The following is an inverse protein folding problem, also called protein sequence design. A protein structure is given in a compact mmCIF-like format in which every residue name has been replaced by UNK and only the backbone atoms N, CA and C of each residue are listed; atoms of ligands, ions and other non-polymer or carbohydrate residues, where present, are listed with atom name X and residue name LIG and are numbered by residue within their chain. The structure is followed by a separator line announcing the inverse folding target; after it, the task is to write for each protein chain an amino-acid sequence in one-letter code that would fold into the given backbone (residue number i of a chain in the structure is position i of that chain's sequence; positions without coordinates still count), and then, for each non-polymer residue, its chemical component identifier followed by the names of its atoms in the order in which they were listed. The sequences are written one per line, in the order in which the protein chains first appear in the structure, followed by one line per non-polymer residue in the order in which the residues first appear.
data_IF_502250991350
#
_entry.id   IF_502250991350
#
_cell.length_a   1.000
_cell.length_b   1.000
_cell.length_c   1.000
_cell.angle_alpha   90.00
_cell.angle_beta   90.00
_cell.angle_gamma   90.00
#
_symmetry.space_group_name_H-M   'P 1'
#
loop_
_entity.id
_entity.type
_entity.pdbx_description
1 polymer ?
#
# COMPACT_ATOMS: atom_id res chain seq x y z
N UNK A 1 -0.21 10.34 -12.05
CA UNK A 1 -1.69 10.78 -12.81
C UNK A 1 -2.63 11.01 -11.28
N UNK A 2 -2.86 9.56 -10.42
CA UNK A 2 -4.12 9.79 -9.77
C UNK A 2 -3.92 11.12 -8.92
N UNK A 3 -2.75 11.72 -8.31
CA UNK A 3 -2.62 13.21 -7.45
C UNK A 3 -2.79 13.98 -8.34
N UNK A 4 -2.78 14.12 -9.56
CA UNK A 4 -2.31 15.42 -10.45
C UNK A 4 -4.06 15.36 -11.56
N UNK A 5 -4.28 14.16 -11.95
CA UNK A 5 -5.15 14.28 -13.09
C UNK A 5 -4.60 14.34 -14.29
N UNK A 6 -3.48 14.84 -14.26
CA UNK A 6 -2.16 15.40 -16.02
C UNK A 6 -2.70 14.16 -17.10
N UNK A 7 -3.55 14.88 -17.70
CA UNK A 7 -4.08 13.83 -19.04
C UNK A 7 -2.85 14.00 -19.92
N UNK A 8 -1.80 14.64 -20.05
CA UNK A 8 -0.93 14.82 -20.77
C UNK A 8 0.10 13.87 -20.38
N UNK A 9 0.66 13.87 -19.16
CA UNK A 9 1.51 13.22 -18.24
C UNK A 9 1.34 11.73 -18.71
N UNK A 10 -0.21 11.50 -18.47
CA UNK A 10 -1.03 9.97 -18.73
C UNK A 10 -0.79 9.63 -19.49
N UNK A 11 -1.03 10.45 -20.89
CA UNK A 11 -1.08 9.76 -22.32
C UNK A 11 0.13 9.86 -22.97
N UNK A 12 1.28 10.59 -23.09
CA UNK A 12 2.81 10.85 -23.57
C UNK A 12 4.02 9.47 -22.76
N UNK A 13 3.43 10.12 -21.39
CA UNK A 13 4.84 9.31 -20.22
C UNK A 13 4.03 7.83 -19.84
N UNK A 14 3.02 7.74 -19.07
CA UNK A 14 2.88 6.69 -18.27
C UNK A 14 2.02 5.75 -19.30
N UNK A 15 1.66 5.88 -19.67
CA UNK A 15 0.22 4.97 -21.00
C UNK A 15 1.36 3.98 -21.85
N UNK A 16 2.47 4.54 -22.56
CA UNK A 16 3.20 3.90 -23.11
C UNK A 16 4.21 2.83 -21.91
N UNK A 17 4.27 3.33 -20.77
CA UNK A 17 5.40 1.82 -19.72
C UNK A 17 4.12 1.22 -19.37
N UNK A 18 2.79 1.60 -19.27
CA UNK A 18 1.85 0.90 -18.57
C UNK A 18 1.43 -0.40 -19.65
N UNK A 19 1.30 0.18 -20.45
CA UNK A 19 0.63 -0.72 -21.73
C UNK A 19 2.06 -1.79 -21.88
N UNK A 20 3.56 -1.36 -22.05
CA UNK A 20 4.83 -2.23 -22.45
C UNK A 20 4.83 -3.25 -21.25
N UNK A 21 3.99 -3.05 -20.07
CA UNK A 21 4.40 -3.51 -18.99
C UNK A 21 3.41 -4.87 -18.85
N UNK A 22 1.68 -4.17 -19.09
CA UNK A 22 0.78 -5.30 -19.52
C UNK A 22 0.69 -6.46 -20.35
N UNK A 23 1.85 -6.02 -21.46
CA UNK A 23 2.22 -6.87 -22.79
C UNK A 23 3.22 -7.71 -22.46
N UNK A 24 4.25 -7.61 -21.52
CA UNK A 24 5.46 -8.53 -20.57
C UNK A 24 4.39 -9.21 -19.87
N UNK A 25 3.74 -8.75 -19.27
CA UNK A 25 2.57 -9.79 -18.15
C UNK A 25 1.96 -10.85 -18.97
N UNK A 26 1.67 -10.20 -19.73
CA UNK A 26 0.69 -11.50 -20.70
C UNK A 26 1.39 -12.27 -21.25
N UNK A 27 2.61 -12.11 -21.49
CA UNK A 27 4.03 -13.13 -22.34
C UNK A 27 4.11 -13.72 -21.30
N UNK A 28 4.07 -13.74 -20.15
CA UNK A 28 4.94 -13.88 -18.94
C UNK A 28 3.93 -15.27 -18.17
N UNK A 29 2.49 -14.82 -18.78
CA UNK A 29 1.32 -15.65 -18.00
C UNK A 29 1.15 -17.23 -18.37
N UNK A 30 1.11 -18.03 -17.40
CA UNK A 30 1.01 -19.40 -18.21
C UNK A 30 -0.17 -19.98 -17.86
N UNK A 31 -1.13 -20.53 -18.66
CA UNK A 31 -2.03 -21.11 -18.31
C UNK A 31 -2.32 -22.34 -17.85
N UNK A 32 -3.09 -22.67 -17.13
CA UNK A 32 -2.67 -23.88 -16.28
C UNK A 32 -4.52 -25.07 -16.86
N UNK A 33 -4.21 -26.01 -16.14
CA UNK A 33 -5.13 -26.93 -17.29
C UNK A 33 -6.22 -26.74 -16.98
N UNK A 34 -6.58 -25.61 -15.08
CA UNK A 34 -8.29 -25.36 -15.30
C UNK A 34 -8.46 -24.22 -15.64
N UNK A 35 -7.44 -23.57 -16.75
CA UNK A 35 -7.78 -22.42 -17.44
C UNK A 35 -7.74 -21.33 -17.13
N UNK A 36 -6.90 -21.49 -15.45
CA UNK A 36 -6.63 -20.33 -14.85
C UNK A 36 -5.46 -19.92 -14.96
N UNK A 37 -4.90 -18.59 -14.77
CA UNK A 37 -3.87 -18.46 -15.05
C UNK A 37 -2.51 -17.69 -14.13
N UNK A 38 -1.27 -18.32 -14.18
CA UNK A 38 0.30 -18.48 -13.28
C UNK A 38 1.14 -18.04 -14.20
N UNK A 39 2.29 -16.59 -12.80
CA UNK A 39 3.42 -16.73 -13.21
C UNK A 39 4.50 -18.04 -13.41
N UNK A 40 5.18 -18.00 -13.87
CA UNK A 40 6.54 -18.89 -13.86
C UNK A 40 7.66 -19.13 -14.66
N UNK A 41 8.61 -18.95 -13.77
CA UNK A 41 9.02 -19.10 -11.88
C UNK A 41 8.57 -17.69 -11.73
N UNK A 42 8.15 -17.58 -10.32
CA UNK A 42 7.59 -16.94 -9.31
C UNK A 42 8.60 -17.02 -8.22
N UNK A 43 9.10 -16.16 -7.21
CA UNK A 43 9.06 -15.87 -6.09
C UNK A 43 8.51 -14.54 -5.18
N UNK A 44 9.15 -14.89 -3.95
CA UNK A 44 8.23 -13.76 -2.58
C UNK A 44 9.49 -13.45 -2.56
N UNK A 45 10.12 -12.11 -2.52
CA UNK A 45 11.31 -11.47 -2.00
C UNK A 45 11.19 -11.37 -0.90
N UNK A 46 12.49 -11.28 -0.35
CA UNK A 46 13.43 -12.66 -0.53
C UNK A 46 13.42 -14.12 0.22
N UNK A 47 11.69 -14.04 0.91
CA UNK A 47 11.68 -15.05 1.38
C UNK A 47 11.85 -16.32 0.75
N UNK A 48 11.70 -17.49 1.53
CA UNK A 48 12.13 -19.17 0.97
C UNK A 48 11.24 -19.94 2.23
N UNK A 49 10.41 -21.29 1.70
CA UNK A 49 9.51 -21.82 1.91
C UNK A 49 10.20 -23.28 1.77
N UNK A 50 10.20 -24.27 3.40
CA UNK A 50 10.32 -25.63 3.39
C UNK A 50 8.87 -26.64 2.65
N UNK A 51 9.77 -27.63 1.51
CA UNK A 51 9.08 -28.22 0.51
C UNK A 51 9.76 -29.45 0.84
N UNK A 52 9.05 -30.54 1.26
CA UNK A 52 9.87 -32.01 1.55
C UNK A 52 10.93 -32.25 2.34
N UNK A 53 10.97 -30.52 3.58
CA UNK A 53 12.37 -30.51 4.00
C UNK A 53 13.07 -30.02 3.18
N UNK A 54 13.34 -29.16 1.69
CA UNK A 54 14.15 -28.96 1.41
C UNK A 54 13.53 -26.92 1.34
N UNK A 55 14.79 -26.20 1.48
CA UNK A 55 14.26 -24.91 1.27
C UNK A 55 14.31 -24.28 0.31
N UNK A 56 13.27 -24.05 -0.49
CA UNK A 56 12.90 -23.29 -1.72
C UNK A 56 12.99 -22.05 -1.84
N UNK A 57 12.80 -21.13 -2.76
CA UNK A 57 12.95 -19.69 -3.52
C UNK A 57 11.68 -19.47 -4.75
N UNK A 58 12.03 -20.73 -5.72
CA UNK A 58 10.82 -20.48 -6.74
C UNK A 58 9.71 -21.16 -6.76
N UNK A 59 8.59 -20.89 -7.14
CA UNK A 59 7.24 -21.11 -6.83
C UNK A 59 6.60 -21.07 -8.64
N UNK A 60 5.28 -21.22 -7.95
CA UNK A 60 4.69 -21.02 -9.27
C UNK A 60 3.53 -19.74 -8.20
N UNK A 61 3.73 -18.55 -9.22
CA UNK A 61 3.05 -17.25 -8.47
C UNK A 61 2.82 -17.01 -6.96
N UNK A 62 3.53 -15.66 -6.82
CA UNK A 62 3.65 -15.55 -5.83
C UNK A 62 1.97 -14.71 -5.28
N UNK A 63 1.76 -14.09 -3.79
CA UNK A 63 0.97 -13.32 -3.64
C UNK A 63 1.12 -11.95 -4.37
N UNK A 64 2.67 -11.78 -4.44
CA UNK A 64 3.08 -10.06 -5.34
C UNK A 64 3.00 -9.98 -6.53
N UNK A 65 3.26 -10.86 -7.40
CA UNK A 65 2.94 -11.29 -8.63
C UNK A 65 1.71 -11.38 -8.71
N UNK A 66 0.88 -11.70 -8.43
CA UNK A 66 -0.63 -12.02 -8.55
C UNK A 66 -1.26 -10.34 -8.28
N UNK A 67 -0.99 -9.87 -6.91
CA UNK A 67 -1.39 -8.23 -7.12
C UNK A 67 -1.02 -7.40 -7.62
N UNK A 68 0.68 -7.32 -8.17
CA UNK A 68 1.02 -6.24 -9.26
C UNK A 68 0.49 -6.79 -10.67
N UNK A 69 0.44 -7.76 -11.10
CA UNK A 69 0.07 -8.56 -12.49
C UNK A 69 -1.37 -7.50 -12.85
N UNK A 70 -2.24 -7.93 -11.39
CA UNK A 70 -3.98 -7.63 -10.91
C UNK A 70 -4.17 -6.22 -11.07
N UNK A 71 -3.21 -5.57 -10.67
CA UNK A 71 -3.01 -3.99 -9.96
C UNK A 71 -2.89 -3.19 -11.21
N UNK A 72 -1.74 -4.01 -12.26
CA UNK A 72 -1.34 -3.25 -13.45
C UNK A 72 -2.16 -3.65 -14.53
N UNK A 73 -3.02 -4.39 -14.17
CA UNK A 73 -4.06 -4.67 -15.48
C UNK A 73 -5.65 -3.63 -15.31
N UNK A 74 -5.82 -3.57 -13.88
CA UNK A 74 -6.88 -2.82 -13.76
C UNK A 74 -6.64 -1.52 -14.07
N UNK A 75 -5.57 -1.47 -13.92
CA UNK A 75 -4.51 0.17 -13.64
C UNK A 75 -4.84 0.11 -15.48
N UNK A 76 -4.36 -0.24 -16.39
CA UNK A 76 -4.28 0.00 -17.65
C UNK A 76 -5.78 0.00 -18.28
N UNK A 77 -6.95 -0.60 -17.85
CA UNK A 77 -8.47 -0.62 -18.39
C UNK A 77 -8.82 1.24 -17.63
N UNK A 78 -8.19 1.25 -16.23
CA UNK A 78 -8.88 2.63 -15.98
C UNK A 78 -7.91 3.83 -17.24
N UNK A 79 -6.59 3.74 -16.77
CA UNK A 79 -5.87 4.09 -18.11
C UNK A 79 -6.42 4.65 -19.53
N UNK A 80 -6.87 3.74 -20.15
CA UNK A 80 -6.99 3.95 -21.47
C UNK A 80 -8.86 4.20 -21.50
N UNK A 81 -9.58 3.91 -20.76
CA UNK A 81 -10.84 4.55 -20.30
C UNK A 81 -11.22 6.19 -20.24
N UNK A 82 -10.15 6.69 -19.41
CA UNK A 82 -9.45 7.95 -19.59
C UNK A 82 -8.94 8.40 -20.73
N UNK A 83 -8.62 7.97 -21.20
CA UNK A 83 -7.27 8.18 -22.44
C UNK A 83 -8.49 8.37 -24.24
N UNK A 84 -9.21 7.73 -23.68
CA UNK A 84 -10.21 7.02 -25.08
C UNK A 84 -9.82 6.55 -26.02
N UNK A 85 -9.30 5.01 -25.34
CA UNK A 85 -8.26 4.18 -26.08
C UNK A 85 -8.78 2.79 -26.02
N UNK A 86 -9.11 2.43 -27.29
CA UNK A 86 -9.54 1.06 -27.86
C UNK A 86 -8.07 0.25 -27.90
N UNK A 87 -7.68 -0.56 -27.44
CA UNK A 87 -6.07 -0.77 -27.38
C UNK A 87 -5.82 -2.45 -27.08
N UNK A 88 -6.23 -3.20 -27.61
CA UNK A 88 -5.61 -5.21 -27.69
C UNK A 88 -5.11 -5.42 -27.15
N UNK A 89 -3.87 -4.46 -26.42
CA UNK A 89 -3.27 -5.04 -24.81
C UNK A 89 -4.49 -4.70 -23.50
N UNK A 90 -5.47 -3.80 -23.56
CA UNK A 90 -6.34 -3.83 -22.75
C UNK A 90 -7.10 -5.24 -22.14
N UNK A 91 -7.84 -4.94 -23.55
CA UNK A 91 -8.44 -6.57 -23.68
C UNK A 91 -7.89 -7.54 -23.86
N UNK A 92 -6.68 -7.88 -23.84
CA UNK A 92 -6.32 -9.21 -23.75
C UNK A 92 -5.36 -9.04 -22.13
N UNK A 93 -5.42 -7.82 -21.62
CA UNK A 93 -5.31 -8.17 -20.30
C UNK A 93 -6.71 -7.96 -19.06
N UNK A 94 -7.57 -7.17 -19.70
CA UNK A 94 -9.22 -7.42 -19.21
C UNK A 94 -9.21 -8.96 -18.94
N UNK A 95 -9.29 -9.81 -19.76
CA UNK A 95 -9.34 -11.50 -20.06
C UNK A 95 -8.57 -11.88 -19.16
N UNK A 96 -7.22 -12.17 -19.02
CA UNK A 96 -5.95 -12.12 -18.24
C UNK A 96 -6.55 -12.03 -17.11
N UNK A 97 -6.95 -11.15 -16.55
CA UNK A 97 -7.48 -10.31 -15.49
C UNK A 97 -8.54 -11.10 -14.60
N UNK A 98 -9.67 -11.45 -15.17
CA UNK A 98 -10.50 -12.66 -14.86
C UNK A 98 -10.41 -14.05 -14.63
N UNK A 99 -8.51 -14.37 -15.16
CA UNK A 99 -8.49 -15.80 -15.05
C UNK A 99 -7.02 -15.59 -13.34
N UNK A 100 -7.30 -14.60 -13.33
CA UNK A 100 -5.45 -14.88 -12.18
C UNK A 100 -6.40 -15.26 -11.04
N UNK A 101 -5.73 -16.15 -10.22
CA UNK A 101 -6.23 -16.43 -9.10
C UNK A 101 -5.91 -14.81 -7.91
N UNK A 102 -6.92 -15.07 -7.47
CA UNK A 102 -6.75 -14.12 -6.01
C UNK A 102 -6.41 -14.44 -4.76
N UNK A 103 -5.99 -13.14 -3.93
CA UNK A 103 -5.49 -13.44 -2.84
C UNK A 103 -6.22 -14.42 -1.95
N UNK A 104 -5.48 -15.39 -0.90
CA UNK A 104 -6.27 -16.42 -0.27
C UNK A 104 -5.71 -16.22 1.34
N UNK A 105 -6.70 -16.61 2.14
CA UNK A 105 -6.17 -16.93 3.79
C UNK A 105 -5.92 -17.78 3.93
N UNK A 106 -4.65 -18.47 4.33
CA UNK A 106 -3.89 -19.47 4.81
C UNK A 106 -4.11 -20.00 6.26
N UNK A 107 -3.83 -20.75 6.67
CA UNK A 107 -4.04 -22.32 7.70
C UNK A 107 -3.57 -21.22 9.20
N UNK A 108 -2.80 -19.95 9.24
CA UNK A 108 -2.58 -19.47 10.41
C UNK A 108 -3.46 -18.00 10.44
N UNK A 109 -4.43 -17.60 9.46
CA UNK A 109 -5.19 -16.78 9.78
C UNK A 109 -4.49 -15.60 8.56
N UNK A 110 -3.43 -15.78 8.40
CA UNK A 110 -2.15 -14.66 7.21
C UNK A 110 -2.77 -14.81 5.91
N UNK A 111 -2.22 -13.82 5.05
CA UNK A 111 -2.52 -13.76 3.56
C UNK A 111 -1.44 -14.71 3.33
N UNK A 112 -1.77 -16.08 2.26
CA UNK A 112 -0.88 -16.91 1.57
C UNK A 112 0.24 -16.17 1.31
N UNK A 113 1.45 -16.61 1.13
CA UNK A 113 2.18 -15.89 0.40
C UNK A 113 2.67 -16.74 -0.52
N UNK A 114 2.54 -18.03 -1.02
CA UNK A 114 2.93 -18.47 -1.49
C UNK A 114 1.72 -20.10 -2.24
N UNK A 115 1.58 -20.85 -3.54
CA UNK A 115 0.48 -20.96 -3.73
C UNK A 115 1.21 -22.29 -2.77
N UNK A 116 -0.37 -22.95 -2.46
CA UNK A 116 -0.56 -23.96 -1.65
C UNK A 116 0.00 -23.60 0.23
N UNK A 117 0.12 -22.71 0.58
CA UNK A 117 0.33 -22.01 1.69
C UNK A 117 1.59 -23.33 2.70
N UNK A 118 3.01 -23.10 1.96
CA UNK A 118 4.10 -23.75 2.66
C UNK A 118 4.27 -23.36 3.95
N UNK A 119 4.81 -23.78 4.87
CA UNK A 119 6.07 -23.46 5.50
C UNK A 119 6.51 -22.46 5.12
N UNK A 120 6.75 -20.95 5.91
CA UNK A 120 7.90 -20.08 5.72
C UNK A 120 9.47 -20.70 6.42
N UNK A 121 10.15 -20.45 6.00
CA UNK A 121 11.57 -20.74 6.56
C UNK A 121 12.01 -19.49 7.69
N UNK A 122 11.37 -18.23 7.72
CA UNK A 122 11.91 -17.23 7.98
C UNK A 122 10.35 -16.69 8.86
N UNK A 123 9.64 -16.75 9.97
CA UNK A 123 8.76 -15.94 10.25
C UNK A 123 8.63 -14.51 10.34
N UNK A 124 9.70 -14.04 10.97
CA UNK A 124 10.09 -12.62 10.62
C UNK A 124 10.56 -12.07 9.90
N UNK A 125 10.58 -12.63 8.68
CA UNK A 125 10.90 -12.21 7.24
C UNK A 125 11.25 -11.01 7.11
N UNK A 126 12.31 -10.20 6.79
CA UNK A 126 11.88 -8.22 6.69
C UNK A 126 10.74 -7.88 5.67
N UNK A 127 10.69 -8.74 4.37
CA UNK A 127 9.77 -8.85 3.10
C UNK A 127 8.60 -9.21 3.84
N UNK A 128 7.50 -8.03 3.61
CA UNK A 128 6.46 -7.81 3.42
C UNK A 128 5.41 -8.18 1.92
N UNK A 129 5.87 -8.96 1.32
CA UNK A 129 5.71 -9.05 -0.24
C UNK A 129 4.40 -9.39 -0.48
N UNK A 130 3.49 -10.72 0.16
CA UNK A 130 2.34 -10.73 0.53
C UNK A 130 1.42 -9.92 0.84
N UNK A 131 1.85 -8.52 1.19
CA UNK A 131 1.10 -7.12 1.74
C UNK A 131 1.27 -6.37 0.47
N UNK A 132 2.01 -6.42 -0.63
CA UNK A 132 1.97 -5.59 -1.28
C UNK A 132 0.36 -4.92 -1.94
N UNK A 133 -0.49 -5.51 -1.96
CA UNK A 133 -2.20 -5.32 -2.26
C UNK A 133 -2.36 -4.60 -0.80
N UNK A 134 -1.79 -4.50 0.00
CA UNK A 134 -2.48 -3.85 1.49
C UNK A 134 -1.65 -2.19 1.20
N UNK A 135 -0.34 -2.29 0.80
CA UNK A 135 0.57 -0.76 0.74
C UNK A 135 1.54 -1.40 -0.22
N UNK A 136 2.28 -0.56 -1.67
CA UNK A 136 1.42 0.36 -1.72
C UNK A 136 0.20 0.48 -2.68
N UNK A 137 -0.65 -0.77 -2.99
CA UNK A 137 -2.02 -1.14 -4.02
C UNK A 137 -2.69 -0.80 -2.80
N UNK A 138 -4.27 -1.11 -3.18
CA UNK A 138 -5.60 -0.74 -2.86
C UNK A 138 -6.77 -1.89 -3.08
N UNK A 139 -5.73 -3.06 -3.00
CA UNK A 139 -5.99 -4.47 -3.28
C UNK A 139 -6.96 -4.83 -2.11
N UNK A 140 -6.45 -4.90 -0.87
CA UNK A 140 -6.66 -4.92 0.85
C UNK A 140 -6.93 -3.37 1.31
N UNK A 141 -8.35 -3.72 1.93
CA UNK A 141 -9.48 -2.82 2.00
C UNK A 141 -10.19 -2.82 3.35
N UNK A 142 -10.35 -2.38 4.07
CA UNK A 142 -10.54 -2.78 6.04
C UNK A 142 -12.27 -2.74 5.60
N UNK A 143 -12.79 -1.83 4.94
CA UNK A 143 -14.39 -2.02 4.75
C UNK A 143 -14.83 -2.52 3.28
N UNK A 144 -13.82 -2.90 2.14
CA UNK A 144 -14.24 -3.65 0.79
C UNK A 144 -13.57 -4.66 1.25
N UNK A 145 -12.59 -5.57 1.83
CA UNK A 145 -12.25 -6.82 1.91
C UNK A 145 -11.40 -7.19 3.03
N UNK A 146 -12.99 -7.38 4.42
CA UNK A 146 -12.40 -7.10 5.37
C UNK A 146 -12.03 -7.87 6.28
N UNK A 147 -12.11 -9.68 5.71
CA UNK A 147 -11.87 -10.74 5.91
C UNK A 147 -9.92 -10.80 4.86
N UNK A 148 -9.23 -10.20 3.63
CA UNK A 148 -7.89 -10.10 3.64
C UNK A 148 -7.14 -8.78 4.30
N UNK A 149 -8.50 -7.74 5.07
CA UNK A 149 -7.81 -7.30 5.99
C UNK A 149 -7.11 -7.51 7.39
N UNK A 150 -8.16 -8.31 8.16
CA UNK A 150 -7.77 -9.13 8.81
C UNK A 150 -6.46 -10.30 8.56
N UNK A 151 -6.59 -10.97 7.41
CA UNK A 151 -5.45 -11.53 7.30
C UNK A 151 -4.14 -10.86 7.29
N UNK A 152 -4.51 -9.63 6.58
CA UNK A 152 -2.99 -8.96 6.73
C UNK A 152 -2.71 -8.20 7.71
N UNK A 153 -3.36 -7.90 8.56
CA UNK A 153 -2.93 -7.91 10.28
C UNK A 153 -2.25 -9.28 10.82
N UNK A 154 -3.14 -10.50 10.65
CA UNK A 154 -2.30 -11.42 11.11
C UNK A 154 -1.18 -11.45 10.58
N UNK A 155 -0.73 -11.51 9.03
CA UNK A 155 0.64 -11.39 8.50
C UNK A 155 1.49 -10.44 9.39
N UNK A 156 1.05 -8.90 9.80
CA UNK A 156 2.25 -8.41 10.32
C UNK A 156 2.15 -8.54 11.52
N UNK A 157 1.06 -8.98 12.21
CA UNK A 157 1.85 -9.53 14.25
C UNK A 157 2.82 -10.80 13.90
N UNK A 158 2.81 -11.68 13.06
CA UNK A 158 3.40 -13.28 12.83
C UNK A 158 5.06 -12.50 12.21
N UNK A 159 5.07 -11.50 11.33
CA UNK A 159 6.62 -10.74 11.21
C UNK A 159 6.61 -10.14 12.15
N UNK A 160 6.09 -10.24 13.08
CA UNK A 160 6.47 -8.93 14.73
C UNK A 160 6.81 -7.72 14.10
N UNK A 161 7.02 -6.75 15.53
CA UNK A 161 7.70 -5.41 14.96
C UNK A 161 9.31 -5.03 14.62
N UNK A 162 9.79 -3.57 14.07
CA UNK A 162 10.63 -3.72 13.77
C UNK A 162 11.57 -3.99 12.65
N UNK A 163 12.86 -4.92 12.36
CA UNK A 163 13.49 -5.29 11.12
C UNK A 163 14.11 -3.97 10.70
N UNK A 164 15.03 -3.60 9.18
CA UNK A 164 15.38 -2.82 9.13
C UNK A 164 14.43 -1.41 8.80
N UNK A 165 15.53 -0.25 8.09
CA UNK A 165 14.66 0.80 8.64
C UNK A 165 13.64 1.31 7.49
N UNK A 166 13.95 0.35 6.17
CA UNK A 166 12.93 -0.08 5.57
C UNK A 166 11.39 -0.47 5.38
N UNK A 167 11.80 -1.11 6.10
CA UNK A 167 10.66 -2.65 6.57
C UNK A 167 9.90 -2.29 7.74
N UNK A 168 10.32 -1.30 8.70
CA UNK A 168 9.61 -0.84 9.84
C UNK A 168 8.88 0.13 9.24
N UNK A 169 9.63 1.04 7.92
CA UNK A 169 8.90 2.23 7.32
C UNK A 169 7.07 1.48 6.49
N UNK A 170 7.94 0.53 6.27
CA UNK A 170 6.85 -0.52 5.29
C UNK A 170 5.60 -0.66 6.19
N UNK A 171 5.95 -1.37 7.52
CA UNK A 171 4.83 -1.97 8.37
C UNK A 171 4.17 -0.70 8.86
N UNK A 172 4.65 0.57 9.05
CA UNK A 172 4.33 2.13 9.71
C UNK A 172 3.03 2.22 8.59
N UNK A 173 3.37 2.39 7.22
CA UNK A 173 2.55 2.58 6.36
C UNK A 173 1.59 1.53 6.32
N UNK A 174 1.60 0.15 6.37
CA UNK A 174 0.43 -1.31 6.61
C UNK A 174 -0.54 -0.73 7.82
N UNK A 175 0.46 -0.47 8.71
CA UNK A 175 -0.55 -0.47 10.21
C UNK A 175 -1.52 1.18 9.89
N UNK A 176 -1.07 2.00 9.56
CA UNK A 176 -2.17 2.66 8.73
C UNK A 176 -2.78 2.74 8.24
N UNK A 177 -2.94 1.98 7.17
CA UNK A 177 -3.72 1.59 5.87
C UNK A 177 -4.81 0.65 7.13
N UNK A 178 -4.42 0.01 7.84
CA UNK A 178 -5.37 -0.95 8.78
C UNK A 178 -6.04 0.09 10.19
N UNK A 179 -5.70 1.00 10.29
CA UNK A 179 -6.58 1.74 10.98
C UNK A 179 -6.15 1.59 12.28
N UNK A 180 -4.59 1.30 12.66
CA UNK A 180 -3.82 0.61 13.60
C UNK A 180 -3.05 1.57 13.93
N UNK A 181 -3.51 2.77 14.36
CA UNK A 181 -3.14 3.91 14.97
C UNK A 181 -1.73 3.39 15.93
N UNK A 182 -2.47 2.81 17.11
CA UNK A 182 -1.57 2.51 18.01
C UNK A 182 -0.42 1.74 17.87
N UNK A 183 -0.51 0.73 16.87
CA UNK A 183 1.01 -0.43 16.46
C UNK A 183 1.87 0.94 15.07
N UNK A 184 0.99 1.82 14.70
CA UNK A 184 1.90 2.87 13.97
C UNK A 184 2.87 3.68 14.51
N UNK A 185 1.89 4.18 15.62
CA UNK A 185 2.69 5.01 16.51
C UNK A 185 3.85 4.80 16.89
N UNK A 186 4.02 3.24 17.78
CA UNK A 186 4.75 2.60 18.54
C UNK A 186 6.22 2.02 17.17
N UNK A 187 5.49 1.93 15.97
CA UNK A 187 6.74 1.32 14.90
C UNK A 187 7.54 3.07 14.69
N UNK A 188 6.71 3.93 14.59
CA UNK A 188 7.00 6.03 13.99
C UNK A 188 8.11 5.90 15.45
N UNK A 189 7.66 5.86 16.72
CA UNK A 189 8.38 5.86 18.00
C UNK A 189 9.77 5.11 18.35
N UNK A 190 9.61 3.74 17.86
CA UNK A 190 10.86 3.16 17.33
C UNK A 190 11.16 3.48 16.40
N UNK A 191 11.72 3.97 15.07
CA UNK A 191 12.47 4.63 14.38
C UNK A 191 13.08 5.66 14.52
N UNK A 192 12.89 6.38 15.69
CA UNK A 192 13.38 7.52 15.40
C UNK A 192 14.18 7.72 16.75
N UNK A 193 14.43 6.59 17.85
CA UNK A 193 15.40 6.57 18.50
C UNK A 193 16.79 6.11 18.40
N UNK A 194 18.10 6.41 18.26
CA UNK A 194 19.11 6.96 17.77
C UNK A 194 19.64 4.95 17.49
N UNK A 195 19.72 4.59 16.22
CA UNK A 195 20.58 3.46 16.38
C UNK A 195 22.03 3.15 16.43
N UNK A 196 22.83 2.49 17.30
CA UNK A 196 24.03 2.57 17.82
C UNK A 196 24.77 2.18 16.37
N UNK A 197 26.12 2.88 16.43
CA UNK A 197 27.10 1.95 15.44
C UNK A 197 27.32 0.84 15.33
N UNK A 198 27.25 0.12 16.31
CA UNK A 198 27.51 -1.22 16.53
C UNK A 198 25.92 -1.96 17.37
N UNK A 199 24.99 -2.28 15.92
CA UNK A 199 23.82 -2.81 16.45
C UNK A 199 24.19 -4.26 17.14
N UNK A 200 23.01 -4.67 17.74
CA UNK A 200 22.58 -5.77 18.64
C UNK A 200 22.60 -6.93 17.69
N UNK A 201 21.80 -6.56 16.25
CA UNK A 201 20.80 -7.05 15.49
C UNK A 201 21.68 -6.83 14.00
N UNK A 202 21.93 -7.86 12.73
CA UNK A 202 22.23 -6.86 11.56
C UNK A 202 20.82 -6.14 10.82
N UNK A 203 20.03 -6.82 11.68
CA UNK A 203 18.55 -5.96 10.91
C UNK A 203 18.22 -5.13 11.86
N UNK A 204 18.92 -4.38 12.99
CA UNK A 204 18.21 -3.22 13.45
C UNK A 204 18.35 -1.74 12.69
N UNK A 205 17.05 -1.45 12.49
CA UNK A 205 16.57 -0.42 12.01
C UNK A 205 16.04 0.20 12.51
N UNK A 206 16.00 1.73 11.99
CA UNK A 206 16.18 3.05 12.78
C UNK A 206 16.94 3.93 12.28
N UNK A 207 16.81 5.52 13.03
CA UNK A 207 17.82 6.75 12.36
C UNK A 207 18.76 6.48 13.22
N UNK A 208 20.18 6.91 12.58
CA UNK A 208 21.15 7.85 13.20
C UNK A 208 21.14 9.04 13.77
N UNK A 209 21.97 9.72 14.89
CA UNK A 209 21.91 10.63 14.78
C UNK A 209 21.76 11.82 14.30
N UNK A 210 22.10 11.62 12.75
CA UNK A 210 21.83 12.58 11.67
C UNK A 210 20.14 12.56 11.29
N UNK A 211 19.36 11.83 11.84
CA UNK A 211 17.99 11.21 10.92
C UNK A 211 18.18 10.83 9.56
N UNK A 212 19.88 9.83 9.40
CA UNK A 212 19.58 9.12 8.57
C UNK A 212 18.95 7.55 8.80
N UNK A 213 18.09 7.13 8.08
CA UNK A 213 17.77 5.75 8.34
C UNK A 213 18.36 4.63 7.49
N UNK A 214 18.28 3.58 8.50
CA UNK A 214 19.78 2.47 8.61
C UNK A 214 18.90 1.08 8.16
N UNK A 215 19.69 0.23 7.52
CA UNK A 215 19.50 -0.68 7.18
C UNK A 215 20.01 -1.10 8.54
N UNK A 216 21.42 -1.58 8.91
CA UNK A 216 22.36 -1.06 8.41
C UNK A 216 23.16 -1.80 7.26
N UNK A 217 23.86 -0.61 6.86
CA UNK A 217 24.42 0.56 7.39
C UNK A 217 23.27 1.63 6.38
N UNK A 218 23.30 2.82 6.09
CA UNK A 218 22.51 3.66 5.81
C UNK A 218 21.87 3.56 4.30
N UNK A 219 20.72 3.75 4.60
CA UNK A 219 19.36 3.88 3.24
C UNK A 219 18.33 4.58 3.89
N UNK A 220 18.45 5.41 2.43
CA UNK A 220 17.50 5.74 2.34
C UNK A 220 15.81 5.95 2.17
N UNK A 221 15.71 4.92 1.90
CA UNK A 221 14.38 3.97 1.74
C UNK A 221 13.55 4.51 2.96
N UNK A 222 14.35 3.98 3.98
CA UNK A 222 13.35 4.32 5.40
C UNK A 222 13.18 5.45 5.83
N UNK A 223 13.44 6.95 5.39
CA UNK A 223 13.45 8.02 5.59
C UNK A 223 12.25 8.32 4.88
N UNK A 224 12.13 8.33 3.29
CA UNK A 224 10.97 8.44 2.71
C UNK A 224 10.04 7.59 2.83
N UNK A 225 10.07 6.37 3.06
CA UNK A 225 9.10 5.49 3.92
C UNK A 225 8.30 5.90 5.48
N UNK A 226 9.35 6.63 5.93
CA UNK A 226 8.36 7.59 7.54
C UNK A 226 7.71 8.18 6.81
N UNK A 227 8.35 9.19 6.29
CA UNK A 227 7.34 10.26 5.64
C UNK A 227 6.22 10.26 4.93
N UNK A 228 6.08 8.86 4.26
CA UNK A 228 4.82 8.18 3.33
C UNK A 228 3.91 7.20 4.09
N UNK A 229 4.52 6.83 5.62
CA UNK A 229 3.42 6.24 6.20
C UNK A 229 2.92 7.62 7.54
N UNK A 230 3.53 8.34 7.62
CA UNK A 230 3.04 9.18 8.35
C UNK A 230 1.88 10.25 7.78
N UNK A 231 2.29 10.75 6.42
CA UNK A 231 1.05 10.79 5.20
C UNK A 231 -0.62 10.00 5.43
N UNK A 232 -0.02 8.70 5.58
CA UNK A 232 -1.29 7.67 5.81
C UNK A 232 -1.84 7.12 6.81
N UNK A 233 -1.41 7.79 8.33
CA UNK A 233 -1.34 7.99 9.55
C UNK A 233 -2.60 9.04 9.45
N UNK A 234 -2.54 10.16 8.53
CA UNK A 234 -2.66 11.45 9.09
C UNK A 234 -4.53 11.58 7.71
N UNK A 235 -4.02 11.22 6.40
CA UNK A 235 -4.80 11.18 5.10
C UNK A 235 -4.43 10.00 4.70
N UNK A 236 -5.90 9.34 4.05
CA UNK A 236 -5.72 8.39 3.12
C UNK A 236 -6.79 9.05 1.84
N UNK A 237 -6.11 8.42 0.61
CA UNK A 237 -6.95 8.82 -0.48
C UNK A 237 -7.19 7.66 -1.49
N UNK A 238 -6.75 6.57 -1.11
CA UNK A 238 -7.25 5.21 -1.88
C UNK A 238 -8.76 4.94 -1.62
N UNK A 239 -8.92 3.81 -2.59
CA UNK A 239 -10.53 3.22 -2.27
C UNK A 239 -11.28 4.04 -2.43
N UNK A 240 -11.16 4.70 -3.47
CA UNK A 240 -12.48 5.91 -4.13
C UNK A 240 -12.59 7.04 -3.46
N UNK A 241 -12.30 7.02 -1.99
CA UNK A 241 -12.02 8.15 -1.11
C UNK A 241 -11.25 8.80 0.08
N UNK A 242 -11.38 9.83 0.38
CA UNK A 242 -10.52 10.69 1.25
C UNK A 242 -10.82 10.19 2.86
N UNK A 243 -9.97 9.33 3.61
CA UNK A 243 -10.20 9.30 4.82
C UNK A 243 -9.22 10.09 5.70
N UNK A 244 -9.68 11.29 6.75
CA UNK A 244 -9.07 12.04 7.54
C UNK A 244 -8.81 11.15 9.24
N UNK A 245 -7.71 11.49 9.37
CA UNK A 245 -6.82 10.67 10.67
C UNK A 245 -7.12 9.22 10.62
N UNK A 246 -7.27 8.24 9.86
CA UNK A 246 -7.56 7.15 9.43
C UNK A 246 -6.53 6.45 11.18
N UNK A 247 -5.78 6.43 11.45
CA UNK A 247 -4.78 5.66 12.05
C UNK A 247 -3.98 7.21 12.64
N UNK A 248 -4.85 8.30 13.69
CA UNK A 248 -4.08 9.28 14.50
C UNK A 248 -3.63 8.42 16.19
N UNK A 249 -2.54 8.43 16.58
CA UNK A 249 -2.11 7.98 17.59
C UNK A 249 -2.51 8.52 18.73
N UNK A 250 -2.57 7.98 20.34
CA UNK A 250 -3.22 8.39 20.72
C UNK A 250 -1.97 9.36 21.52
N UNK A 251 -0.74 9.50 21.16
CA UNK A 251 0.35 10.29 21.58
C UNK A 251 0.29 11.80 20.85
N UNK A 252 -0.86 12.00 19.85
CA UNK A 252 -0.85 13.14 19.20
C UNK A 252 -1.69 13.64 19.21
N UNK A 253 -2.43 14.26 20.68
CA UNK A 253 -3.90 14.77 20.97
C UNK A 253 -3.56 16.20 20.50
N UNK A 254 -3.12 16.58 19.79
CA UNK A 254 -3.11 18.45 19.56
C UNK A 254 -2.49 18.43 18.12
N UNK A 255 -3.00 18.76 17.25
CA UNK A 255 -1.37 19.49 15.85
C UNK A 255 -2.60 19.48 14.75
N UNK A 256 -1.83 19.74 14.02
CA UNK A 256 -2.62 20.74 12.53
C UNK A 256 -1.37 20.28 10.97
N UNK A 257 -1.87 19.92 10.22
CA UNK A 257 -1.39 19.58 8.46
C UNK A 257 -1.60 20.32 7.53
N UNK A 258 -0.85 20.84 6.79
CA UNK A 258 -1.05 21.46 5.66
C UNK A 258 -0.47 21.48 4.44
N UNK A 259 -1.57 21.55 3.30
CA UNK A 259 -0.68 21.37 2.04
C UNK A 259 -1.08 19.67 1.81
N UNK A 260 -1.76 18.51 2.58
CA UNK A 260 -1.22 17.33 2.09
C UNK A 260 -1.75 16.79 0.73
N UNK A 261 -0.94 16.06 -0.01
CA UNK A 261 -2.11 16.19 -1.28
C UNK A 261 -2.65 14.84 -1.21
N UNK A 262 -3.93 14.96 -1.99
CA UNK A 262 -4.84 13.74 -2.11
C UNK A 262 -4.89 13.19 -3.35
N UNK A 263 -5.45 12.17 -3.82
CA UNK A 263 -6.17 11.76 -5.16
C UNK A 263 -7.10 12.28 -5.93
N UNK A 264 -7.40 12.69 -7.00
CA UNK A 264 -8.27 13.32 -7.73
C UNK A 264 -7.87 15.10 -7.50
N UNK A 265 -6.26 15.51 -7.18
CA UNK A 265 -6.35 16.97 -7.17
C UNK A 265 -6.68 17.84 -6.41
N UNK A 266 -6.81 17.02 -5.15
CA UNK A 266 -7.18 17.53 -3.85
C UNK A 266 -6.13 17.84 -3.01
N UNK A 267 -5.89 18.91 -1.65
CA UNK A 267 -4.78 19.06 -0.65
C UNK A 267 -5.61 19.22 0.30
N UNK A 268 -5.63 18.68 1.39
CA UNK A 268 -6.09 18.73 2.75
C UNK A 268 -5.25 19.15 3.21
N UNK A 269 -5.50 19.97 4.45
CA UNK A 269 -5.17 20.54 5.79
C UNK A 269 -6.40 20.30 6.55
N UNK A 270 -5.76 20.29 7.76
CA UNK A 270 -6.15 19.69 9.03
C UNK A 270 -6.08 19.80 10.39
N UNK A 271 -6.83 20.44 11.41
CA UNK A 271 -6.70 20.47 12.70
C UNK A 271 -7.48 19.05 13.62
N UNK A 272 -6.74 19.02 14.55
CA UNK A 272 -6.84 17.97 15.54
C UNK A 272 -7.21 18.73 16.78
N UNK A 273 -7.88 18.50 18.05
CA UNK A 273 -7.65 18.75 19.27
C UNK A 273 -8.27 17.64 20.23
N UNK A 274 -7.81 17.08 21.47
CA UNK A 274 -7.70 16.16 21.92
C UNK A 274 -8.12 14.97 21.22
N UNK A 275 -7.68 14.40 20.56
CA UNK A 275 -7.41 13.38 19.65
C UNK A 275 -8.03 12.91 18.32
N UNK A 276 -9.27 14.23 18.35
CA UNK A 276 -10.40 14.82 17.57
C UNK A 276 -10.17 15.58 16.66
N UNK A 277 -11.07 15.50 15.26
CA UNK A 277 -10.86 16.42 14.49
C UNK A 277 -11.66 17.47 14.36
N UNK A 278 -10.96 18.80 14.18
CA UNK A 278 -11.57 19.97 14.76
C UNK A 278 -12.05 20.91 13.39
N UNK A 279 -11.49 20.82 12.11
CA UNK A 279 -11.34 20.98 10.79
C UNK A 279 -10.99 20.39 9.95
N UNK A 280 -11.48 20.49 9.24
CA UNK A 280 -10.37 19.76 7.54
C UNK A 280 -11.08 20.73 6.31
N UNK A 281 -10.17 21.66 5.72
CA UNK A 281 -10.16 21.98 4.26
C UNK A 281 -9.52 21.40 3.37
N UNK A 282 -10.48 20.87 2.20
CA UNK A 282 -10.63 20.86 1.15
C UNK A 282 -10.61 21.78 -0.09
N UNK A 283 -8.78 21.72 -0.80
CA UNK A 283 -8.56 22.84 -1.85
C UNK A 283 -8.61 21.67 -3.59
N UNK A 284 -9.25 22.25 -4.08
CA UNK A 284 -9.64 21.21 -4.73
C UNK A 284 -8.53 22.22 -6.08
N UNK A 285 -7.72 21.44 -7.40
CA UNK A 285 -7.16 22.00 -8.44
C UNK A 285 -7.89 21.74 -9.83
N UNK A 286 -8.93 20.93 -9.33
CA UNK A 286 -9.67 20.17 -10.18
C UNK A 286 -11.47 19.45 -9.68
N UNK A 287 -12.17 19.62 -10.83
CA UNK A 287 -13.01 18.82 -10.20
C UNK A 287 -13.05 17.70 -9.61
N UNK A 288 -13.84 17.38 -8.47
CA UNK A 288 -13.67 16.60 -7.17
C UNK A 288 -14.90 15.71 -6.86
N UNK A 289 -15.53 14.86 -6.78
CA UNK A 289 -16.44 14.17 -5.97
C UNK A 289 -15.92 13.02 -5.50
N UNK A 290 -16.31 13.13 -4.73
CA UNK A 290 -16.26 11.60 -3.57
C UNK A 290 -16.46 11.75 -2.51
N UNK A 291 -16.37 10.36 -1.52
CA UNK A 291 -16.82 10.45 0.10
C UNK A 291 -15.43 10.98 0.66
N UNK A 292 -15.67 11.37 1.71
CA UNK A 292 -14.69 11.92 2.39
C UNK A 292 -15.23 11.02 3.67
N UNK A 293 -14.18 11.08 4.90
CA UNK A 293 -14.74 9.58 5.90
C UNK A 293 -13.96 10.19 7.19
N UNK A 294 -14.37 10.10 8.35
CA UNK A 294 -13.88 10.72 9.69
C UNK A 294 -14.40 9.70 10.42
N UNK A 295 -13.68 8.59 11.12
CA UNK A 295 -14.34 7.26 11.37
C UNK A 295 -15.60 6.49 10.58
N UNK A 296 -16.54 6.23 11.37
CA UNK A 296 -17.79 5.94 10.96
C UNK A 296 -17.97 6.71 10.12
N UNK A 297 -18.29 7.91 10.15
CA UNK A 297 -19.01 9.24 9.59
C UNK A 297 -18.73 9.33 7.98
N UNK A 298 -19.68 9.56 7.00
CA UNK A 298 -19.19 10.24 5.69
C UNK A 298 -19.83 11.15 5.15
N UNK A 299 -19.55 11.54 4.53
CA UNK A 299 -20.23 12.91 3.61
C UNK A 299 -19.57 12.56 2.41
N UNK A 300 -20.28 12.59 1.20
CA UNK A 300 -19.94 13.39 0.15
C UNK A 300 -20.16 14.66 -0.38
N UNK A 301 -18.72 14.71 -1.00
CA UNK A 301 -18.43 16.47 -1.18
C UNK A 301 -18.43 16.70 -2.70
N UNK A 302 -18.36 17.40 -3.23
CA UNK A 302 -18.72 18.07 -4.74
C UNK A 302 -17.50 19.48 -4.54
N UNK A 303 -16.93 19.55 -5.41
CA UNK A 303 -15.73 20.44 -5.20
C UNK A 303 -15.08 21.03 -7.13
N UNK A 304 -15.64 21.81 -7.23
CA UNK A 304 -14.61 22.47 -8.31
C UNK A 304 -13.69 22.94 -8.14
N UNK A 305 -12.95 23.28 -9.76
CA UNK A 305 -11.54 23.99 -9.45
C UNK A 305 -11.37 25.03 -8.92
N UNK A 306 -10.85 25.38 -7.98
CA UNK A 306 -9.91 26.28 -7.35
C UNK A 306 -11.10 26.66 -5.67
N UNK A 307 -12.22 25.47 -5.60
CA UNK A 307 -13.03 25.39 -4.60
C UNK A 307 -12.22 24.94 -2.97
N UNK A 308 -12.76 26.10 -1.88
CA UNK A 308 -12.19 25.36 -1.20
C UNK A 308 -13.04 25.15 0.52
N UNK A 309 -13.33 23.67 0.86
CA UNK A 309 -14.15 23.69 1.15
C UNK A 309 -13.90 23.30 3.27
N UNK A 310 -14.43 23.96 3.72
CA UNK A 310 -14.11 23.62 5.26
C UNK A 310 -15.29 22.82 5.67
N UNK A 311 -14.83 21.41 6.21
CA UNK A 311 -15.80 20.69 6.93
C UNK A 311 -15.32 20.40 8.47
N UNK A 312 -15.99 20.86 9.68
CA UNK A 312 -16.44 20.94 10.93
C UNK A 312 -16.83 19.08 11.10
N UNK A 313 -16.78 18.81 12.34
CA UNK A 313 -17.15 17.47 12.85
C UNK A 313 -18.53 17.24 12.78
N UNK A 314 -18.58 16.16 11.98
CA UNK A 314 -20.13 15.86 11.71
C UNK A 314 -20.72 14.34 11.98
#
# INVERSE_FOLDING_TARGET
YDFTGDDEFLRSTAWPLLRGAAAFCLDWLVERADGSLMTLPSTSPEATYLRAADVQALTSSSAMDLSLVGDLFDTCARAARVLGLDDPVVEAAASARARLDTLRVGSHGQVCEWAGDPQETDQHHRHLSPLVGLHPLDLIDTEQTPELAAAARRTLNRRGPGSTGWSLAWKLSMRARLGDAEHAGRLLAQAVVPTSEAPAHPWAGGLHPNLFATHPPFQIDGNFGLMGGIAEMLVQSHGGRIRLLPALPSSWPDGELWGLRARGGVSVDLRWAEGRLRSATLHATRAFTAPVTYGAAVRTVDLRPGDALVLYPW
#
